data_IF_191868695937
#
_entry.id   IF_191868695937
#
_cell.length_a   1.000
_cell.length_b   1.000
_cell.length_c   1.000
_cell.angle_alpha   90.00
_cell.angle_beta   90.00
_cell.angle_gamma   90.00
#
_symmetry.space_group_name_H-M   'P 1'
#
loop_
_entity.id
_entity.type
_entity.pdbx_description
1 polymer ?
#
# COMPACT_ATOMS: atom_id res chain seq x y z
N UNK A 1 -6.38 28.82 -24.99
CA UNK A 1 -7.10 27.35 -24.32
C UNK A 1 -6.97 27.23 -23.21
N UNK A 2 -8.21 26.86 -22.54
CA UNK A 2 -8.09 26.68 -21.25
C UNK A 2 -6.87 25.10 -20.86
N UNK A 3 -6.24 25.39 -19.65
CA UNK A 3 -5.85 24.05 -19.67
C UNK A 3 -6.84 23.10 -19.06
N UNK A 4 -6.67 21.72 -19.79
CA UNK A 4 -7.18 20.27 -19.21
C UNK A 4 -6.24 19.63 -18.19
N UNK A 5 -6.84 19.52 -17.29
CA UNK A 5 -6.48 18.28 -16.25
C UNK A 5 -7.23 16.73 -16.20
N UNK A 6 -5.98 15.59 -15.69
CA UNK A 6 -6.47 14.44 -15.93
C UNK A 6 -7.45 13.67 -16.94
N UNK A 7 -7.65 12.46 -16.62
CA UNK A 7 -8.13 11.92 -17.65
C UNK A 7 -9.56 11.98 -18.17
N UNK A 8 -10.55 12.94 -17.35
CA UNK A 8 -11.68 13.49 -17.95
C UNK A 8 -11.57 14.98 -17.97
N UNK A 9 -10.47 15.48 -18.10
CA UNK A 9 -10.63 16.64 -19.01
C UNK A 9 -11.36 17.92 -18.38
N UNK A 10 -10.80 17.98 -17.03
CA UNK A 10 -11.21 19.12 -15.41
C UNK A 10 -10.62 20.31 -16.42
N UNK A 11 -11.29 21.23 -16.21
CA UNK A 11 -10.75 22.85 -16.42
C UNK A 11 -10.53 23.44 -15.07
N UNK A 12 -10.59 22.69 -14.12
CA UNK A 12 -9.76 23.56 -12.70
C UNK A 12 -8.93 22.30 -11.97
N UNK A 13 -7.59 22.39 -11.30
CA UNK A 13 -6.87 21.58 -10.92
C UNK A 13 -7.50 20.90 -9.67
N UNK A 14 -6.75 20.00 -8.41
CA UNK A 14 -7.11 19.59 -7.87
C UNK A 14 -6.53 20.68 -6.44
N UNK A 15 -7.76 21.20 -5.63
CA UNK A 15 -7.13 22.16 -4.90
C UNK A 15 -6.03 21.86 -4.08
N UNK A 16 -4.97 22.79 -3.77
CA UNK A 16 -3.45 22.14 -2.41
C UNK A 16 -4.30 22.22 -1.02
N UNK A 17 -4.81 22.96 -0.76
CA UNK A 17 -5.47 23.05 0.55
C UNK A 17 -7.07 22.73 0.81
N UNK A 18 -7.66 22.17 1.53
CA UNK A 18 -8.76 21.56 1.84
C UNK A 18 -9.82 21.97 1.68
N UNK A 19 -9.58 23.69 2.37
CA UNK A 19 -10.71 24.76 2.20
C UNK A 19 -11.02 24.54 0.50
N UNK A 20 -9.91 24.36 -0.54
CA UNK A 20 -10.74 24.69 -1.94
C UNK A 20 -11.27 23.25 -1.88
N UNK A 21 -12.02 22.26 -1.71
CA UNK A 21 -12.82 21.11 -1.42
C UNK A 21 -14.34 22.26 -0.98
N UNK A 22 -14.85 22.75 -2.06
CA UNK A 22 -15.54 23.24 -1.99
C UNK A 22 -17.28 22.32 -2.61
N UNK A 23 -18.32 23.12 -2.28
CA UNK A 23 -19.81 21.85 -3.11
C UNK A 23 -19.35 21.93 -4.25
N UNK A 24 -19.21 23.43 -4.72
CA UNK A 24 -19.58 23.82 -6.27
C UNK A 24 -18.09 23.36 -7.00
N UNK A 25 -16.57 22.98 -6.13
CA UNK A 25 -16.19 22.16 -6.76
C UNK A 25 -15.82 20.26 -6.65
N UNK A 26 -16.09 19.86 -6.04
CA UNK A 26 -16.49 19.01 -5.63
C UNK A 26 -18.05 18.15 -6.81
N UNK A 27 -18.66 19.09 -7.58
CA UNK A 27 -20.12 18.92 -7.91
C UNK A 27 -19.00 18.89 -9.46
N UNK A 28 -18.28 20.49 -9.96
CA UNK A 28 -17.56 20.04 -10.89
C UNK A 28 -16.62 19.07 -11.10
N UNK A 29 -15.70 18.40 -10.39
CA UNK A 29 -14.94 17.31 -10.08
C UNK A 29 -16.06 16.15 -10.76
N UNK A 30 -16.89 16.04 -10.29
CA UNK A 30 -18.18 15.07 -10.81
C UNK A 30 -18.92 15.12 -12.12
N UNK A 31 -18.72 16.49 -12.77
CA UNK A 31 -19.68 16.96 -13.79
C UNK A 31 -19.09 16.01 -15.30
N UNK A 32 -17.83 15.33 -15.50
CA UNK A 32 -17.29 15.09 -16.82
C UNK A 32 -18.10 13.40 -16.43
N UNK A 33 -17.77 12.57 -15.38
CA UNK A 33 -17.58 11.41 -15.12
C UNK A 33 -19.53 11.12 -15.18
N UNK A 34 -19.97 11.77 -14.01
CA UNK A 34 -21.35 11.52 -14.35
C UNK A 34 -22.55 13.07 -14.89
N UNK A 35 -22.22 13.04 -15.88
CA UNK A 35 -23.39 14.68 -16.13
C UNK A 35 -24.65 14.92 -16.32
N UNK A 36 -25.05 15.92 -15.75
CA UNK A 36 -25.80 16.31 -15.64
C UNK A 36 -26.02 16.67 -14.02
N UNK A 37 -24.92 16.08 -12.99
CA UNK A 37 -24.87 15.81 -11.53
C UNK A 37 -25.20 17.00 -10.76
N UNK A 38 -25.63 17.21 -10.02
CA UNK A 38 -25.97 18.51 -8.68
C UNK A 38 -25.30 18.21 -7.37
N UNK A 39 -24.80 18.66 -6.84
CA UNK A 39 -24.62 18.27 -5.69
C UNK A 39 -25.05 19.68 -4.77
N UNK A 40 -25.96 19.03 -3.96
CA UNK A 40 -27.48 20.47 -3.42
C UNK A 40 -26.74 20.61 -1.85
N UNK A 41 -25.89 19.76 -1.19
CA UNK A 41 -24.85 20.16 -0.06
C UNK A 41 -23.87 18.98 0.04
N UNK A 42 -22.85 19.52 0.71
CA UNK A 42 -21.85 18.80 0.62
C UNK A 42 -21.24 19.01 2.42
N UNK A 43 -21.16 18.35 3.65
CA UNK A 43 -20.63 18.68 4.70
C UNK A 43 -19.48 17.93 4.92
N UNK A 44 -18.19 18.24 5.76
CA UNK A 44 -17.31 17.82 5.96
C UNK A 44 -17.59 16.97 7.84
N UNK A 45 -17.47 15.41 7.25
CA UNK A 45 -17.67 15.04 8.76
C UNK A 45 -16.41 14.63 9.57
N UNK A 46 -15.63 14.15 8.89
CA UNK A 46 -13.97 14.42 9.35
C UNK A 46 -12.93 14.35 8.56
N UNK A 47 -11.86 14.37 9.17
CA UNK A 47 -10.61 15.07 8.53
C UNK A 47 -9.36 14.69 8.94
N UNK A 48 -8.63 13.31 8.52
CA UNK A 48 -7.51 12.81 9.04
C UNK A 48 -6.40 12.91 7.82
N UNK A 49 -5.72 13.75 8.53
CA UNK A 49 -4.30 13.92 7.90
C UNK A 49 -3.38 13.26 8.67
N UNK A 50 -2.38 12.65 7.56
CA UNK A 50 -1.10 12.02 8.27
C UNK A 50 -0.19 12.17 6.54
N UNK A 51 0.73 11.16 5.56
CA UNK A 51 1.02 11.74 4.92
C UNK A 51 0.13 12.33 3.76
N UNK A 52 -1.00 11.85 3.60
CA UNK A 52 -1.97 11.90 2.66
C UNK A 52 -3.42 12.68 3.83
N UNK A 53 -4.38 13.40 3.31
CA UNK A 53 -5.72 14.12 3.90
C UNK A 53 -7.03 12.94 3.56
N UNK A 54 -7.53 12.17 4.83
CA UNK A 54 -8.54 11.28 4.18
C UNK A 54 -9.89 12.26 4.63
N UNK A 55 -10.57 12.70 3.95
CA UNK A 55 -11.85 13.35 4.63
C UNK A 55 -13.27 12.55 4.11
N UNK A 56 -13.96 12.32 5.22
CA UNK A 56 -15.33 11.86 5.27
C UNK A 56 -16.19 12.89 4.80
N UNK A 57 -16.94 12.82 3.79
CA UNK A 57 -17.93 13.71 3.77
C UNK A 57 -19.73 12.82 3.23
N UNK A 58 -20.25 13.82 4.23
CA UNK A 58 -21.74 13.76 3.39
C UNK A 58 -22.15 14.62 2.33
N UNK A 59 -22.96 13.69 1.41
CA UNK A 59 -23.19 14.44 0.35
C UNK A 59 -24.64 13.82 -0.19
N UNK A 60 -25.47 15.39 -0.55
CA UNK A 60 -26.97 15.39 -1.26
C UNK A 60 -26.76 15.36 -2.25
N UNK A 61 -27.09 14.60 -3.55
CA UNK A 61 -27.44 14.83 -4.87
C UNK A 61 -28.80 15.25 -5.37
N UNK A 62 -28.55 16.05 -6.68
CA UNK A 62 -30.11 15.79 -7.61
C UNK A 62 -30.45 14.30 -7.77
N UNK A 63 -31.25 13.93 -8.57
CA UNK A 63 -31.88 13.04 -9.28
C UNK A 63 -30.86 12.27 -10.01
N UNK A 64 -30.01 13.05 -10.48
CA UNK A 64 -28.55 12.35 -11.36
C UNK A 64 -28.07 11.41 -10.51
N UNK A 65 -27.53 12.32 -9.27
CA UNK A 65 -26.47 11.42 -8.68
C UNK A 65 -27.25 10.06 -7.84
N UNK A 66 -28.60 10.47 -7.20
CA UNK A 66 -29.18 9.46 -6.77
C UNK A 66 -29.27 8.24 -7.91
N UNK A 67 -29.77 8.37 -9.15
CA UNK A 67 -29.62 7.69 -10.26
C UNK A 67 -28.38 6.69 -10.49
N UNK A 68 -27.34 7.34 -10.33
CA UNK A 68 -25.65 7.26 -10.83
C UNK A 68 -25.43 6.08 -9.36
N UNK A 69 -26.41 5.97 -8.59
CA UNK A 69 -26.09 4.83 -7.13
C UNK A 69 -25.28 5.77 -6.33
N UNK A 70 -24.52 7.26 -6.23
CA UNK A 70 -23.23 7.45 -5.74
C UNK A 70 -23.83 7.86 -3.99
N UNK A 71 -22.94 6.85 -2.85
CA UNK A 71 -23.99 7.15 -1.45
C UNK A 71 -23.58 8.90 -0.96
N UNK A 72 -24.75 8.31 -0.13
CA UNK A 72 -24.18 9.68 0.65
C UNK A 72 -23.09 10.16 1.80
N UNK A 73 -22.34 8.99 1.77
CA UNK A 73 -21.45 9.37 2.94
C UNK A 73 -20.28 8.61 1.93
N UNK A 74 -18.86 9.54 1.67
CA UNK A 74 -17.92 8.88 0.84
C UNK A 74 -16.45 9.20 1.85
N UNK A 75 -15.21 8.56 1.11
CA UNK A 75 -14.23 9.16 1.59
C UNK A 75 -13.24 10.03 0.75
N UNK A 76 -12.69 11.17 0.45
CA UNK A 76 -12.47 11.59 -0.39
C UNK A 76 -10.45 11.30 -0.14
N UNK A 77 -9.61 11.31 -0.67
CA UNK A 77 -7.72 10.98 -0.02
C UNK A 77 -7.61 12.19 -0.92
N UNK A 78 -6.16 12.95 -0.85
CA UNK A 78 -5.56 13.32 -1.74
C UNK A 78 -4.44 14.23 -1.06
N UNK A 79 -3.96 15.02 -1.51
CA UNK A 79 -2.72 15.82 -1.30
C UNK A 79 -2.55 16.91 -0.60
N UNK A 80 -3.40 16.93 0.59
CA UNK A 80 -3.58 18.25 1.45
C UNK A 80 -3.20 18.27 2.85
N UNK A 81 -2.28 17.66 3.38
CA UNK A 81 -1.48 17.20 4.21
C UNK A 81 -0.41 18.69 3.81
N UNK A 82 -0.58 19.37 4.93
CA UNK A 82 0.25 20.77 5.48
C UNK A 82 1.87 20.22 6.14
N UNK A 83 2.63 20.54 5.74
CA UNK A 83 4.03 20.39 5.71
C UNK A 83 4.87 18.74 5.41
N UNK A 84 4.36 18.09 4.79
CA UNK A 84 5.14 17.02 3.87
C UNK A 84 4.62 16.92 2.58
N UNK A 85 5.99 16.79 1.87
CA UNK A 85 5.33 16.90 0.28
C UNK A 85 4.95 15.18 -0.26
N UNK A 86 3.99 14.72 -0.49
CA UNK A 86 3.56 13.57 -0.54
C UNK A 86 4.03 12.91 -1.95
N UNK A 87 4.98 13.63 -2.85
CA UNK A 87 5.32 13.19 -4.19
C UNK A 87 4.04 13.10 -4.98
N UNK A 88 4.71 12.24 -5.89
CA UNK A 88 3.29 11.15 -7.12
C UNK A 88 2.51 10.28 -6.20
N UNK A 89 2.65 9.84 -5.00
CA UNK A 89 2.11 8.91 -4.63
C UNK A 89 0.15 9.28 -4.45
N UNK A 90 -0.19 10.08 -4.65
CA UNK A 90 -1.24 10.64 -4.78
C UNK A 90 -2.13 10.35 -5.94
N UNK A 91 -1.00 10.47 -7.21
CA UNK A 91 -1.41 10.57 -8.60
C UNK A 91 -1.52 9.20 -8.93
N UNK A 92 -0.38 8.09 -8.25
CA UNK A 92 -0.09 6.61 -8.16
C UNK A 92 -1.34 6.21 -7.90
N UNK A 93 -1.84 6.59 -6.49
CA UNK A 93 -3.17 5.70 -6.00
C UNK A 93 -4.43 6.43 -6.90
N UNK A 94 -4.73 7.66 -7.19
CA UNK A 94 -5.66 7.47 -8.70
C UNK A 94 -5.74 6.92 -9.75
N UNK A 95 -4.57 6.71 -10.35
CA UNK A 95 -4.06 6.24 -11.63
C UNK A 95 -4.51 4.60 -11.21
N UNK A 96 -4.24 4.20 -10.15
CA UNK A 96 -4.83 2.36 -9.64
C UNK A 96 -6.16 2.57 -10.08
N UNK A 97 -6.88 3.42 -9.39
CA UNK A 97 -8.21 3.41 -8.42
C UNK A 97 -8.85 3.27 -10.50
N UNK A 98 -8.28 4.24 -10.93
CA UNK A 98 -8.80 4.67 -12.24
C UNK A 98 -8.82 3.73 -13.29
N UNK A 99 -7.60 2.52 -13.07
CA UNK A 99 -7.37 1.73 -14.14
C UNK A 99 -7.62 0.69 -13.38
N UNK A 100 -7.30 -0.21 -12.09
CA UNK A 100 -8.00 -1.34 -11.99
C UNK A 100 -8.79 -1.04 -10.89
N UNK A 101 -9.65 -0.01 -10.39
CA UNK A 101 -10.29 -0.33 -9.90
C UNK A 101 -11.70 -1.09 -9.38
N UNK A 102 -12.07 -1.41 -11.08
CA UNK A 102 -13.12 -2.47 -11.33
C UNK A 102 -12.50 -3.49 -12.02
N UNK A 103 -11.32 -3.87 -11.49
CA UNK A 103 -11.30 -5.41 -11.57
C UNK A 103 -12.04 -6.40 -10.89
N UNK A 104 -12.63 -7.58 -11.50
CA UNK A 104 -13.38 -8.00 -10.48
C UNK A 104 -12.51 -8.90 -9.61
N UNK A 105 -12.95 -8.65 -8.65
CA UNK A 105 -12.02 -9.70 -7.35
C UNK A 105 -10.66 -9.03 -6.63
N UNK A 106 -10.41 -7.79 -7.05
CA UNK A 106 -9.72 -7.18 -6.46
C UNK A 106 -10.28 -6.57 -4.89
N UNK A 107 -9.56 -7.16 -3.82
CA UNK A 107 -9.79 -6.49 -2.87
C UNK A 107 -9.51 -5.57 -2.28
N UNK A 108 -10.16 -4.33 -2.90
CA UNK A 108 -9.70 -2.68 -2.54
C UNK A 108 -11.47 -2.07 -2.21
N UNK A 109 -11.33 -0.71 -1.79
CA UNK A 109 -12.64 -0.03 -1.75
C UNK A 109 -13.48 0.02 -2.73
N UNK A 110 -14.50 0.25 -2.99
CA UNK A 110 -14.96 0.69 -4.02
C UNK A 110 -14.63 1.86 -4.30
N UNK A 111 -14.11 2.52 -5.88
CA UNK A 111 -13.88 3.93 -6.03
C UNK A 111 -14.98 4.19 -6.89
N UNK A 112 -15.90 5.77 -6.62
CA UNK A 112 -16.35 6.26 -7.44
C UNK A 112 -15.81 7.33 -8.51
N UNK A 113 -14.80 7.69 -8.44
CA UNK A 113 -14.13 8.77 -9.07
C UNK A 113 -12.76 8.40 -8.36
N UNK A 114 -11.63 8.70 -9.57
CA UNK A 114 -10.40 8.73 -9.64
C UNK A 114 -9.94 9.54 -10.23
N UNK A 115 -8.80 10.18 -10.38
CA UNK A 115 -8.63 11.62 -11.24
C UNK A 115 -7.10 12.30 -10.97
N UNK A 116 -6.43 12.70 -11.30
CA UNK A 116 -5.27 13.44 -10.94
C UNK A 116 -5.06 14.57 -12.19
N UNK A 117 -3.66 15.71 -11.63
CA UNK A 117 -3.36 16.79 -12.59
C UNK A 117 -3.22 16.30 -13.73
N UNK A 118 -1.85 15.82 -13.62
CA UNK A 118 -1.09 15.44 -15.39
C UNK A 118 -0.08 16.43 -15.27
N UNK A 119 -0.01 17.58 -14.82
CA UNK A 119 0.44 18.53 -14.80
C UNK A 119 2.42 18.02 -14.49
N UNK A 120 2.52 17.10 -13.36
CA UNK A 120 3.86 16.80 -13.10
C UNK A 120 4.10 17.49 -11.46
N UNK A 121 2.65 17.56 -11.10
CA UNK A 121 2.78 17.85 -9.19
C UNK A 121 2.50 16.84 -8.77
N UNK A 122 2.16 16.35 -9.05
CA UNK A 122 1.89 14.37 -8.55
C UNK A 122 0.14 14.82 -7.64
N UNK A 123 -0.28 15.73 -8.10
CA UNK A 123 -1.79 15.71 -7.44
C UNK A 123 -2.75 14.55 -7.76
N UNK A 124 -3.32 13.98 -7.23
CA UNK A 124 -4.28 12.76 -7.33
C UNK A 124 -5.42 13.14 -6.42
N UNK A 125 -6.83 12.30 -6.72
CA UNK A 125 -7.88 12.34 -5.56
C UNK A 125 -8.54 11.40 -5.84
N UNK A 126 -9.09 10.32 -4.89
CA UNK A 126 -9.83 9.24 -5.31
C UNK A 126 -10.80 9.49 -3.98
N UNK A 127 -12.28 9.36 -4.50
CA UNK A 127 -13.19 9.39 -4.18
C UNK A 127 -13.90 8.02 -4.16
N UNK A 128 -13.59 7.39 -2.76
CA UNK A 128 -13.98 6.00 -1.99
C UNK A 128 -15.48 6.03 -1.12
N UNK A 129 -16.21 4.47 -0.92
CA UNK A 129 -16.56 4.51 -0.28
C UNK A 129 -16.74 4.55 1.27
N UNK A 130 -17.23 5.44 1.94
CA UNK A 130 -16.88 5.44 3.79
C UNK A 130 -17.07 4.29 4.06
N UNK A 131 -15.89 3.68 4.71
CA UNK A 131 -16.01 2.39 5.38
C UNK A 131 -16.32 2.08 6.87
N UNK A 132 -16.26 3.53 7.26
CA UNK A 132 -16.71 3.66 8.63
C UNK A 132 -17.95 3.47 9.16
N UNK A 133 -18.96 3.50 8.31
CA UNK A 133 -20.65 2.92 8.28
C UNK A 133 -20.52 1.47 8.13
N UNK A 134 -19.72 1.02 7.57
CA UNK A 134 -19.99 -0.73 6.91
C UNK A 134 -19.64 -1.56 8.19
N UNK A 135 -19.32 -1.21 8.92
CA UNK A 135 -19.73 -1.87 10.61
C UNK A 135 -18.66 -2.88 11.02
N UNK A 136 -17.36 -2.74 10.23
CA UNK A 136 -15.71 -3.70 10.12
C UNK A 136 -15.15 -3.27 10.94
N UNK A 137 -13.84 -3.53 10.66
CA UNK A 137 -12.49 -3.13 11.55
C UNK A 137 -11.44 -2.61 10.79
N UNK A 138 -11.14 -1.60 11.22
CA UNK A 138 -9.78 -1.43 10.15
C UNK A 138 -8.55 -2.13 11.49
N UNK A 139 -7.20 -2.65 10.68
CA UNK A 139 -6.40 -3.08 11.04
C UNK A 139 -5.74 -1.68 11.62
N UNK A 140 -4.54 -2.13 12.60
CA UNK A 140 -3.71 -1.58 12.91
C UNK A 140 -1.76 -1.55 12.43
N UNK A 141 -1.02 -1.40 12.24
CA UNK A 141 0.57 -1.96 11.48
C UNK A 141 0.77 -2.71 12.95
N UNK A 142 0.55 -2.92 14.47
CA UNK A 142 0.77 -3.30 15.01
C UNK A 142 0.18 -4.76 15.60
N UNK A 143 -0.87 -4.49 14.71
CA UNK A 143 -1.84 -5.71 15.34
C UNK A 143 -1.58 -7.30 15.28
N UNK A 144 -1.53 -8.21 15.95
CA UNK A 144 -0.72 -9.52 15.83
C UNK A 144 -2.41 -10.04 15.86
N UNK A 145 -2.42 -11.18 14.62
CA UNK A 145 -3.70 -11.11 14.56
C UNK A 145 -3.70 -13.15 14.32
N UNK A 146 -3.43 -13.46 14.76
CA UNK A 146 -2.42 -15.45 14.99
C UNK A 146 -2.45 -15.58 13.56
N UNK A 147 -2.24 -17.07 13.49
CA UNK A 147 -2.03 -17.93 12.46
C UNK A 147 -3.13 -18.10 11.34
N UNK A 148 -3.97 -18.13 11.85
CA UNK A 148 -5.51 -18.25 10.93
C UNK A 148 -5.44 -17.05 10.68
N UNK A 149 -6.03 -16.07 11.58
CA UNK A 149 -6.19 -14.83 10.94
C UNK A 149 -5.24 -14.08 9.44
N UNK A 150 -3.52 -14.46 9.70
CA UNK A 150 -2.63 -14.07 8.99
C UNK A 150 -3.11 -15.39 7.51
N UNK A 151 -3.37 -16.54 8.03
CA UNK A 151 -3.94 -17.54 6.63
C UNK A 151 -5.31 -16.68 5.86
N UNK A 152 -6.38 -16.39 6.14
CA UNK A 152 -7.79 -15.74 5.69
C UNK A 152 -7.11 -14.23 5.04
N UNK A 153 -5.75 -13.42 5.49
CA UNK A 153 -5.21 -12.71 4.98
C UNK A 153 -4.15 -13.10 3.66
N UNK A 154 -3.86 -14.01 4.09
CA UNK A 154 -2.96 -14.16 2.62
C UNK A 154 -3.73 -15.12 1.61
N UNK A 155 -4.94 -15.40 1.81
CA UNK A 155 -6.13 -15.81 1.03
C UNK A 155 -6.47 -14.66 0.43
N UNK A 156 -6.67 -13.14 0.75
CA UNK A 156 -7.18 -12.20 0.28
C UNK A 156 -6.18 -11.52 -0.53
N UNK A 157 -5.12 -11.73 -0.38
CA UNK A 157 -3.95 -11.39 -0.67
C UNK A 157 -3.29 -12.12 -2.27
N UNK A 158 -3.84 -13.49 -1.79
CA UNK A 158 -3.66 -14.42 -3.36
C UNK A 158 -4.22 -13.80 -4.22
N UNK A 159 -6.15 -13.65 -3.72
CA UNK A 159 -7.02 -13.13 -5.00
C UNK A 159 -6.31 -11.62 -5.46
N UNK A 160 -5.51 -10.66 -4.50
CA UNK A 160 -5.25 -9.52 -5.57
C UNK A 160 -3.81 -9.63 -6.26
N UNK A 161 -2.93 -11.04 -5.66
CA UNK A 161 -1.89 -10.87 -7.09
C UNK A 161 -2.76 -12.07 -8.19
N UNK A 162 -3.58 -12.84 -7.67
CA UNK A 162 -4.07 -13.70 -8.97
C UNK A 162 -4.91 -12.61 -10.07
N UNK A 163 -5.51 -12.25 -9.54
CA UNK A 163 -6.58 -10.75 -10.38
C UNK A 163 -5.53 -10.52 -11.90
N UNK A 164 -4.61 -9.91 -11.54
CA UNK A 164 -3.37 -9.30 -12.70
C UNK A 164 -2.16 -10.45 -12.44
N UNK A 165 -2.38 -11.61 -12.40
CA UNK A 165 -1.21 -12.36 -12.59
C UNK A 165 -0.54 -12.48 -13.78
N UNK A 166 0.63 -11.68 -14.25
CA UNK A 166 1.43 -12.19 -15.79
C UNK A 166 0.60 -11.30 -16.78
N UNK A 167 -0.27 -10.31 -16.65
CA UNK A 167 -1.29 -9.89 -17.39
C UNK A 167 -0.65 -8.90 -17.78
N UNK A 168 -0.83 -8.85 -19.34
CA UNK A 168 -0.45 -8.27 -20.01
C UNK A 168 -0.89 -6.59 -20.02
N UNK A 169 -2.06 -6.15 -19.40
CA UNK A 169 -3.01 -5.24 -19.06
C UNK A 169 -1.66 -4.53 -17.82
N UNK A 170 -1.26 -5.32 -17.34
CA UNK A 170 -0.73 -4.48 -16.19
C UNK A 170 0.65 -4.30 -16.61
N UNK A 171 1.59 -5.14 -17.39
CA UNK A 171 2.59 -4.94 -18.11
C UNK A 171 2.72 -4.32 -19.36
N UNK A 172 1.39 -3.79 -19.83
CA UNK A 172 1.17 -2.28 -20.61
C UNK A 172 1.25 -0.93 -19.81
N UNK A 173 0.89 -1.02 -18.75
CA UNK A 173 0.34 0.55 -17.74
C UNK A 173 2.57 1.21 -17.54
N UNK A 174 2.73 2.04 -18.32
CA UNK A 174 3.96 3.18 -18.11
C UNK A 174 4.34 3.52 -16.77
N UNK A 175 3.00 4.14 -16.49
CA UNK A 175 3.13 5.04 -15.39
C UNK A 175 3.34 4.36 -13.77
N UNK A 176 2.86 3.03 -14.06
CA UNK A 176 2.99 1.92 -12.70
C UNK A 176 4.34 1.76 -12.20
N UNK A 177 5.12 1.72 -11.36
CA UNK A 177 6.70 1.95 -11.03
C UNK A 177 6.88 -0.17 -11.10
N UNK A 178 7.98 -0.11 -11.78
CA UNK A 178 8.14 -1.43 -12.02
C UNK A 178 9.89 -1.84 -10.67
N UNK A 179 9.74 -1.48 -9.96
CA UNK A 179 10.44 -1.60 -8.90
C UNK A 179 10.28 -3.26 -8.69
N UNK A 180 11.25 -3.93 -8.87
CA UNK A 180 11.49 -5.30 -8.50
C UNK A 180 11.42 -5.51 -6.94
N UNK A 181 12.47 -4.78 -6.68
CA UNK A 181 13.33 -4.77 -5.42
C UNK A 181 12.38 -3.57 -3.93
N UNK A 182 12.75 -2.24 -4.86
CA UNK A 182 12.64 -1.25 -3.56
C UNK A 182 10.99 -0.42 -3.56
N UNK A 183 10.81 -0.16 -2.70
CA UNK A 183 9.82 1.63 -2.40
C UNK A 183 11.06 2.47 -3.29
N UNK A 184 11.72 2.44 -3.21
CA UNK A 184 12.79 3.13 -2.92
C UNK A 184 13.50 3.55 -3.85
N UNK A 185 13.51 4.53 -4.78
CA UNK A 185 14.59 4.55 -6.05
C UNK A 185 16.00 5.43 -4.89
N UNK A 186 16.88 5.27 -5.78
CA UNK A 186 17.93 6.40 -5.04
C UNK A 186 17.66 7.68 -3.99
N UNK A 187 16.91 8.45 -4.69
CA UNK A 187 16.74 9.85 -4.61
C UNK A 187 15.51 9.71 -3.42
N UNK A 188 14.21 8.92 -3.35
CA UNK A 188 13.45 8.26 -1.83
C UNK A 188 14.45 7.61 -1.02
N UNK A 189 15.40 7.36 -0.93
CA UNK A 189 16.13 6.60 -0.16
C UNK A 189 16.74 8.12 0.67
N UNK A 190 17.81 9.20 -0.16
CA UNK A 190 17.70 10.28 -0.07
C UNK A 190 16.99 10.91 1.02
N UNK A 191 15.86 11.18 0.42
CA UNK A 191 14.90 11.75 0.95
C UNK A 191 14.40 11.32 2.48
N UNK A 192 14.33 10.20 2.49
CA UNK A 192 14.32 9.34 4.12
C UNK A 192 15.32 9.12 4.92
N UNK A 193 16.10 9.18 4.00
CA UNK A 193 17.73 9.22 5.24
C UNK A 193 17.64 9.75 6.72
N UNK A 194 17.18 10.96 6.70
CA UNK A 194 17.16 11.66 7.97
C UNK A 194 16.83 10.70 9.37
N UNK A 195 15.16 10.13 8.72
CA UNK A 195 14.71 9.56 9.57
C UNK A 195 14.99 7.97 9.70
N UNK A 196 15.34 7.26 8.90
CA UNK A 196 16.38 6.38 8.93
C UNK A 196 17.61 6.71 10.11
N UNK A 197 18.36 7.48 9.88
CA UNK A 197 19.46 7.73 10.94
C UNK A 197 19.00 8.07 12.30
N UNK A 198 17.91 8.76 12.45
CA UNK A 198 17.37 9.06 13.61
C UNK A 198 17.10 8.08 14.40
N UNK A 199 16.45 7.15 13.81
CA UNK A 199 15.76 6.66 14.39
C UNK A 199 17.02 5.07 14.51
N UNK A 200 18.02 4.41 13.54
CA UNK A 200 19.55 3.77 14.09
C UNK A 200 20.29 4.66 15.04
N UNK A 201 20.18 5.98 15.50
CA UNK A 201 20.37 6.43 16.70
C UNK A 201 19.96 6.14 18.12
N UNK A 202 18.81 5.57 17.90
CA UNK A 202 17.75 5.53 19.27
C UNK A 202 18.26 4.20 20.07
N UNK A 203 18.91 4.18 21.29
CA UNK A 203 19.36 3.67 21.95
C UNK A 203 18.09 1.98 21.81
N UNK A 204 16.89 2.65 22.21
CA UNK A 204 16.06 1.80 22.44
C UNK A 204 15.48 0.84 20.84
N UNK A 205 15.92 1.36 19.76
CA UNK A 205 15.95 0.78 18.38
C UNK A 205 16.79 0.09 18.27
N UNK A 206 18.55 0.39 18.98
CA UNK A 206 19.36 -0.36 18.63
C UNK A 206 19.24 -1.87 19.57
N UNK A 207 18.54 -1.83 20.65
CA UNK A 207 18.38 -3.04 21.32
C UNK A 207 17.47 -3.78 20.58
N UNK A 208 16.62 -3.54 19.76
CA UNK A 208 15.72 -4.53 18.73
C UNK A 208 16.63 -5.05 17.81
N UNK A 209 17.21 -3.98 17.24
CA UNK A 209 17.92 -4.43 15.86
C UNK A 209 19.20 -5.62 16.25
N UNK A 210 19.53 -6.49 14.88
CA UNK A 210 20.39 -7.28 14.99
C UNK A 210 22.11 -6.52 15.18
N UNK A 211 22.49 -7.11 15.93
CA UNK A 211 23.65 -6.62 16.49
C UNK A 211 24.99 -6.54 15.43
N UNK A 212 24.99 -7.32 14.10
CA UNK A 212 25.52 -7.03 13.54
C UNK A 212 25.52 -5.34 12.81
N UNK A 213 24.08 -5.37 12.74
CA UNK A 213 23.69 -3.58 12.23
C UNK A 213 24.06 -2.86 13.27
N UNK A 214 23.76 -2.97 14.14
CA UNK A 214 24.13 -1.54 15.46
C UNK A 214 25.65 -1.94 14.95
N UNK A 215 26.28 -2.89 15.23
CA UNK A 215 28.30 -2.73 15.12
C UNK A 215 28.82 -2.12 13.43
N UNK A 216 27.76 -2.33 12.55
CA UNK A 216 28.06 -1.85 11.69
C UNK A 216 27.15 -0.99 10.85
N UNK A 217 26.70 0.38 10.97
CA UNK A 217 25.76 0.79 10.40
C UNK A 217 25.68 1.39 9.14
N UNK A 218 26.68 0.80 8.29
CA UNK A 218 26.91 0.74 6.60
C UNK A 218 26.30 -0.87 6.16
N UNK A 219 25.89 -1.43 7.04
CA UNK A 219 25.38 -3.22 7.02
C UNK A 219 24.53 -3.61 6.18
N UNK A 220 23.42 -2.36 6.67
CA UNK A 220 22.45 -2.15 6.16
C UNK A 220 21.90 -1.53 4.51
N UNK A 221 22.57 -0.90 4.44
CA UNK A 221 22.56 -0.24 3.24
C UNK A 221 23.44 -0.89 1.91
N UNK A 222 24.58 -1.96 2.37
CA UNK A 222 24.75 -3.00 1.72
C UNK A 222 24.00 -3.71 1.68
N UNK A 223 23.31 -4.72 2.19
CA UNK A 223 22.63 -5.65 2.70
C UNK A 223 21.43 -5.20 1.60
N UNK A 224 20.73 -3.80 1.73
CA UNK A 224 19.48 -4.07 0.69
C UNK A 224 20.12 -3.15 -0.65
N UNK A 225 21.36 -2.96 -0.68
CA UNK A 225 21.67 -2.99 -1.98
C UNK A 225 21.89 -4.37 -2.84
N UNK A 226 22.50 -4.96 -2.31
CA UNK A 226 22.78 -6.50 -2.70
C UNK A 226 21.24 -6.98 -2.54
N UNK A 227 19.98 -7.00 -1.88
CA UNK A 227 19.44 -6.98 -1.80
C UNK A 227 18.24 -6.79 -2.73
N UNK A 228 18.37 -5.66 -3.12
CA UNK A 228 17.73 -4.63 -4.73
C UNK A 228 18.56 -5.72 -6.23
N UNK A 229 19.72 -5.87 -5.94
CA UNK A 229 20.53 -6.12 -7.68
C UNK A 229 19.92 -8.23 -7.62
N UNK A 230 19.99 -8.81 -6.52
CA UNK A 230 19.59 -9.93 -6.60
C UNK A 230 17.54 -10.00 -7.09
N UNK A 231 17.43 -9.35 -6.50
CA UNK A 231 15.32 -9.15 -6.58
C UNK A 231 15.41 -8.45 -8.03
N UNK A 232 15.76 -7.76 -8.37
CA UNK A 232 15.89 -6.78 -10.19
C UNK A 232 16.14 -8.34 -11.36
N UNK A 233 17.55 -9.33 -10.74
CA UNK A 233 17.46 -10.49 -11.51
C UNK A 233 16.59 -11.73 -11.42
N UNK A 234 15.62 -11.66 -10.42
CA UNK A 234 14.66 -12.78 -10.35
C UNK A 234 13.51 -12.78 -11.58
N UNK A 235 13.57 -13.80 -12.54
CA UNK A 235 12.27 -13.66 -13.46
C UNK A 235 11.32 -13.39 -12.93
N UNK A 236 10.17 -13.40 -14.00
CA UNK A 236 9.04 -13.43 -13.22
C UNK A 236 8.33 -15.10 -12.30
N UNK A 237 7.17 -15.29 -12.16
CA UNK A 237 5.95 -14.25 -12.08
C UNK A 237 5.88 -13.04 -11.63
N UNK A 238 5.22 -11.91 -12.13
CA UNK A 238 4.83 -10.64 -11.88
C UNK A 238 3.44 -10.73 -11.56
N UNK A 239 3.40 -10.05 -10.76
CA UNK A 239 1.98 -9.24 -10.96
C UNK A 239 1.73 -7.87 -9.89
N UNK A 240 0.23 -7.31 -9.81
CA UNK A 240 -0.16 -6.01 -9.45
C UNK A 240 0.27 -6.61 -7.47
N UNK A 241 1.57 -5.52 -6.93
CA UNK A 241 1.91 -5.50 -5.58
C UNK A 241 1.40 -4.80 -5.14
N UNK A 242 0.59 -4.83 -3.82
CA UNK A 242 0.34 -3.66 -2.82
C UNK A 242 1.22 -2.45 -2.62
N UNK A 243 2.13 -2.78 -2.80
CA UNK A 243 3.48 -2.61 -2.45
C UNK A 243 3.87 -1.94 -0.29
N UNK A 244 2.82 -2.13 0.19
CA UNK A 244 2.89 -1.58 1.66
C UNK A 244 1.52 -2.28 2.41
N UNK A 245 1.99 -3.51 2.48
CA UNK A 245 0.92 -4.95 2.74
C UNK A 245 0.93 -4.90 3.95
N UNK A 246 1.19 -4.03 4.98
CA UNK A 246 0.89 -4.13 6.54
C UNK A 246 -0.03 -4.33 7.11
N UNK A 247 -0.69 -5.18 7.87
CA UNK A 247 -1.95 -5.34 8.28
C UNK A 247 -2.63 -3.83 8.64
N UNK A 248 -2.15 -3.10 9.29
CA UNK A 248 -2.67 -1.72 9.49
C UNK A 248 -3.17 -0.83 7.91
N UNK A 249 -2.89 -1.56 6.74
CA UNK A 249 -3.77 -1.57 5.44
C UNK A 249 -4.33 -2.09 5.00
N UNK A 250 -5.62 -2.47 5.76
CA UNK A 250 -6.56 -3.41 5.70
C UNK A 250 -8.12 -3.14 6.41
N UNK A 251 -8.81 -3.68 5.70
CA UNK A 251 -9.98 -3.53 6.75
C UNK A 251 -10.81 -5.04 6.85
N UNK A 252 -11.35 -5.25 7.88
CA UNK A 252 -12.06 -6.39 7.72
C UNK A 252 -13.55 -6.18 8.06
N UNK A 253 -14.41 -6.55 6.56
CA UNK A 253 -15.75 -6.65 6.95
C UNK A 253 -16.36 -7.98 7.82
N UNK A 254 -17.70 -7.21 8.41
CA UNK A 254 -18.47 -8.31 9.48
C UNK A 254 -18.30 -9.45 8.68
N UNK A 255 -18.63 -9.60 7.62
CA UNK A 255 -19.03 -11.18 6.78
C UNK A 255 -17.18 -11.79 6.63
N UNK A 256 -16.30 -10.85 7.46
CA UNK A 256 -14.91 -12.25 7.08
C UNK A 256 -14.05 -11.71 6.24
N UNK A 257 -14.21 -10.73 4.63
CA UNK A 257 -13.82 -10.46 3.51
C UNK A 257 -12.89 -9.30 4.42
N UNK A 258 -11.54 -9.55 3.82
CA UNK A 258 -10.68 -8.42 4.43
C UNK A 258 -10.25 -7.90 2.51
N UNK A 259 -10.23 -6.16 2.99
CA UNK A 259 -9.41 -5.68 1.75
C UNK A 259 -8.51 -4.64 2.20
N UNK A 260 -7.89 -4.13 1.29
CA UNK A 260 -6.33 -3.61 1.26
C UNK A 260 -6.53 -1.89 0.94
N UNK A 261 -6.18 -0.83 1.94
CA UNK A 261 -6.21 -0.01 1.61
C UNK A 261 -5.12 0.81 1.39
N UNK A 262 -5.01 2.12 1.01
CA UNK A 262 -3.66 2.99 0.79
C UNK A 262 -2.80 2.41 -0.50
N UNK A 263 -3.39 2.51 -1.44
CA UNK A 263 -2.62 1.73 -2.79
C UNK A 263 -1.54 2.54 -3.32
N UNK A 264 -1.23 3.66 -2.54
CA UNK A 264 0.00 4.80 -2.75
C UNK A 264 1.12 4.14 -3.41
N UNK A 265 1.45 3.11 -3.07
CA UNK A 265 2.61 2.52 -3.16
C UNK A 265 2.60 1.61 -4.00
N UNK A 266 1.23 1.01 -4.47
CA UNK A 266 1.54 0.13 -6.00
C UNK A 266 2.65 -0.04 -6.62
N UNK A 267 2.52 -0.95 -7.63
CA UNK A 267 3.65 -1.40 -8.78
C UNK A 267 3.43 -2.56 -9.03
N UNK A 268 4.47 -3.20 -10.42
CA UNK A 268 4.61 -4.63 -10.66
C UNK A 268 5.53 -4.87 -9.77
N UNK A 269 5.10 -5.93 -9.33
CA UNK A 269 6.57 -6.87 -8.63
C UNK A 269 6.17 -8.31 -8.68
N UNK A 270 6.69 -9.10 -7.51
CA UNK A 270 6.94 -10.48 -6.93
C UNK A 270 5.96 -10.40 -5.46
N UNK A 271 4.46 -11.00 -5.76
CA UNK A 271 3.49 -10.96 -4.62
C UNK A 271 4.19 -11.89 -3.27
N UNK A 272 5.69 -12.09 -3.18
CA UNK A 272 6.48 -12.62 -2.18
C UNK A 272 6.92 -11.73 -0.98
N UNK A 273 6.66 -10.44 -2.16
CA UNK A 273 7.33 -9.12 -1.17
C UNK A 273 5.83 -8.99 -0.07
N UNK A 274 4.72 -8.75 -0.80
CA UNK A 274 3.65 -8.49 0.03
C UNK A 274 3.30 -9.53 1.03
N UNK A 275 3.55 -10.98 0.72
CA UNK A 275 3.14 -12.16 1.59
C UNK A 275 4.46 -11.93 2.47
N UNK A 276 5.49 -11.30 2.34
CA UNK A 276 6.43 -11.61 3.54
C UNK A 276 6.38 -10.54 4.56
N UNK A 277 5.83 -9.88 4.04
CA UNK A 277 5.49 -8.48 4.60
C UNK A 277 4.62 -8.21 5.58
N UNK A 278 3.51 -8.42 5.33
CA UNK A 278 2.03 -8.82 6.06
C UNK A 278 2.79 -10.22 7.33
N UNK A 279 3.12 -11.39 6.99
CA UNK A 279 3.69 -12.30 8.12
C UNK A 279 4.34 -11.80 9.15
N UNK A 280 5.63 -11.41 8.81
CA UNK A 280 7.01 -10.49 9.06
C UNK A 280 6.09 -9.31 10.62
N UNK A 281 4.79 -8.78 10.22
CA UNK A 281 3.72 -7.86 10.74
C UNK A 281 3.00 -7.75 11.91
N UNK A 282 2.34 -9.29 11.14
CA UNK A 282 0.79 -9.64 11.83
C UNK A 282 0.95 -11.15 12.92
N UNK A 283 2.47 -11.32 12.95
CA UNK A 283 2.32 -13.11 13.96
C UNK A 283 3.65 -12.27 14.78
N UNK A 284 2.93 -13.08 15.68
CA UNK A 284 4.36 -13.05 17.08
C UNK A 284 5.84 -13.92 16.08
N UNK A 285 6.69 -13.65 17.00
CA UNK A 285 8.33 -14.61 16.65
C UNK A 285 7.82 -15.62 16.83
N UNK A 286 7.37 -16.43 17.83
CA UNK A 286 6.84 -17.83 17.97
C UNK A 286 6.04 -18.48 16.73
N UNK A 287 4.69 -17.62 16.80
CA UNK A 287 3.86 -18.40 15.60
C UNK A 287 4.53 -18.42 14.30
N UNK A 288 5.44 -17.16 13.36
CA UNK A 288 6.29 -17.04 12.35
C UNK A 288 6.97 -18.21 12.66
N UNK A 289 7.75 -18.54 13.51
CA UNK A 289 9.01 -19.93 13.27
C UNK A 289 8.00 -21.06 13.24
N UNK A 290 7.16 -21.23 13.62
CA UNK A 290 5.91 -22.52 14.09
C UNK A 290 5.35 -22.36 12.43
N UNK A 291 5.15 -21.25 11.64
CA UNK A 291 3.89 -21.75 10.91
C UNK A 291 4.47 -20.88 9.68
N UNK A 292 5.27 -20.58 9.41
CA UNK A 292 5.77 -19.92 8.01
C UNK A 292 6.18 -20.69 7.07
N UNK A 293 6.35 -21.66 6.64
CA UNK A 293 6.56 -22.76 5.88
C UNK A 293 4.38 -23.22 5.26
N UNK A 294 3.98 -23.52 6.26
CA UNK A 294 2.78 -23.76 6.43
C UNK A 294 1.73 -22.47 5.68
N UNK A 295 2.25 -21.41 6.15
CA UNK A 295 1.81 -20.68 5.40
C UNK A 295 2.08 -20.23 4.41
N UNK A 296 3.02 -19.95 3.77
CA UNK A 296 3.74 -19.65 2.28
C UNK A 296 3.12 -20.98 1.74
N UNK A 297 2.90 -22.26 2.40
CA UNK A 297 2.08 -23.07 1.12
C UNK A 297 0.72 -22.42 0.55
N UNK A 298 -0.15 -22.86 1.90
CA UNK A 298 -1.51 -22.25 1.95
C UNK A 298 -1.44 -20.74 0.95
N UNK A 299 -0.26 -20.00 1.12
CA UNK A 299 -0.39 -18.50 0.58
C UNK A 299 -0.50 -18.95 -1.69
N UNK A 300 0.44 -19.95 -1.51
CA UNK A 300 0.48 -20.88 -2.65
C UNK A 300 -0.67 -21.53 -3.24
N UNK A 301 -1.07 -22.46 -2.50
CA UNK A 301 -2.48 -22.77 -2.71
C UNK A 301 -3.76 -22.39 -3.23
N UNK A 302 -3.77 -20.85 -1.74
CA UNK A 302 -4.91 -20.16 -2.51
C UNK A 302 -4.19 -19.22 -3.95
N UNK A 303 -3.09 -19.05 -4.11
CA UNK A 303 -2.95 -18.15 -5.45
C UNK A 303 -3.31 -19.04 -6.86
N UNK A 304 -2.67 -20.25 -6.74
CA UNK A 304 -3.18 -21.30 -7.89
C UNK A 304 -5.09 -21.21 -8.16
N UNK A 305 -5.73 -21.38 -6.88
CA UNK A 305 -7.19 -21.51 -6.99
C UNK A 305 -7.56 -20.23 -7.88
N UNK A 306 -7.08 -19.39 -7.93
CA UNK A 306 -7.43 -18.12 -8.47
C UNK A 306 -7.33 -18.44 -10.22
N UNK A 307 -6.22 -19.14 -10.41
CA UNK A 307 -6.11 -19.55 -12.13
C UNK A 307 -5.12 -19.47 -12.42
N UNK A 308 -4.19 -18.52 -11.28
CA UNK A 308 -2.97 -18.08 -11.74
C UNK A 308 -1.33 -19.18 -11.92
N UNK A 309 -0.93 -19.13 -13.05
CA UNK A 309 -0.27 -20.03 -13.83
C UNK A 309 1.29 -20.03 -13.98
N UNK A 310 2.24 -21.26 -13.23
CA UNK A 310 3.75 -21.14 -13.52
C UNK A 310 3.93 -20.31 -11.67
N UNK A 311 3.09 -20.63 -11.12
CA UNK A 311 3.26 -20.46 -9.62
C UNK A 311 4.67 -21.16 -9.00
N UNK A 312 5.34 -20.55 -8.44
CA UNK A 312 6.90 -21.09 -7.95
C UNK A 312 6.44 -22.13 -6.78
N UNK A 313 7.57 -22.60 -6.76
CA UNK A 313 7.40 -24.25 -5.28
C UNK A 313 7.59 -23.32 -4.25
N UNK A 314 7.59 -24.20 -3.24
CA UNK A 314 7.39 -23.30 -1.71
C UNK A 314 8.46 -23.21 -1.74
N UNK A 315 9.60 -23.62 -1.94
CA UNK A 315 10.91 -23.93 -1.69
C UNK A 315 11.24 -22.79 -2.37
N UNK A 316 10.58 -22.07 -3.66
CA UNK A 316 11.56 -21.14 -4.07
C UNK A 316 10.55 -19.63 -3.13
N UNK A 317 9.22 -19.62 -3.16
CA UNK A 317 8.79 -18.83 -2.20
C UNK A 317 9.49 -18.56 -0.75
N UNK A 318 9.86 -19.58 -0.08
CA UNK A 318 10.67 -19.74 1.39
C UNK A 318 12.08 -19.16 0.85
N UNK A 319 12.60 -19.48 -0.19
CA UNK A 319 14.11 -18.58 -0.45
C UNK A 319 14.06 -16.74 -0.01
N UNK A 320 12.92 -17.00 -1.50
CA UNK A 320 12.30 -15.60 -1.25
C UNK A 320 11.96 -14.94 0.04
N UNK A 321 11.34 -15.63 0.80
CA UNK A 321 10.84 -15.03 1.98
C UNK A 321 11.82 -14.85 3.30
N UNK A 322 13.20 -15.81 2.90
CA UNK A 322 14.10 -15.59 3.57
C UNK A 322 15.38 -14.26 3.60
N UNK A 323 15.05 -13.61 2.46
CA UNK A 323 15.43 -12.19 1.75
C UNK A 323 14.86 -11.09 1.89
N UNK A 324 13.64 -10.95 2.23
CA UNK A 324 12.46 -9.97 1.98
C UNK A 324 12.71 -9.45 3.67
N UNK A 325 12.96 -9.66 4.76
CA UNK A 325 12.78 -9.05 6.24
C UNK A 325 14.07 -7.50 5.64
N UNK A 326 15.17 -7.85 5.05
CA UNK A 326 16.28 -6.73 4.69
C UNK A 326 14.92 -5.24 4.44
N UNK A 327 14.30 -5.81 3.35
CA UNK A 327 12.88 -4.68 2.97
C UNK A 327 12.38 -4.44 4.19
N UNK A 328 11.77 -4.83 4.87
CA UNK A 328 10.95 -4.89 6.10
C UNK A 328 11.65 -3.42 7.29
N UNK A 329 13.24 -4.30 7.42
CA UNK A 329 14.01 -3.40 8.33
C UNK A 329 13.58 -2.08 7.87
N UNK A 330 13.96 -1.91 6.56
CA UNK A 330 14.65 -0.68 5.96
C UNK A 330 12.96 0.07 6.09
N UNK A 331 11.89 -0.30 5.79
CA UNK A 331 10.85 0.41 5.63
C UNK A 331 10.38 1.26 7.02
N UNK A 332 10.16 0.02 7.90
CA UNK A 332 10.09 0.79 9.55
C UNK A 332 10.53 1.26 10.19
N UNK A 333 11.92 1.55 9.63
CA UNK A 333 13.42 2.53 10.27
C UNK A 333 12.87 3.92 9.51
N UNK A 334 12.14 4.02 8.59
CA UNK A 334 11.47 5.59 7.87
C UNK A 334 10.28 6.07 8.90
N UNK A 335 10.03 5.73 9.70
CA UNK A 335 8.61 5.62 10.44
C UNK A 335 8.83 6.82 11.54
N UNK A 336 8.22 8.11 11.53
CA UNK A 336 8.31 8.88 12.55
C UNK A 336 7.04 8.34 13.44
N UNK A 337 7.76 9.02 14.62
CA UNK A 337 6.81 8.56 15.76
C UNK A 337 5.65 9.64 15.43
N UNK A 338 5.48 10.31 15.12
CA UNK A 338 4.11 11.03 15.18
C UNK A 338 3.30 11.05 13.88
N UNK A 339 3.51 9.69 13.36
CA UNK A 339 2.85 9.14 12.43
C UNK A 339 1.87 8.12 12.96
N UNK A 340 2.13 7.59 14.41
CA UNK A 340 1.52 7.15 15.54
C UNK A 340 1.26 5.23 14.81
N UNK A 341 2.08 5.13 13.77
CA UNK A 341 2.42 3.43 13.41
C UNK A 341 2.30 2.71 14.50
N UNK A 342 3.07 2.90 15.68
CA UNK A 342 3.74 2.14 16.55
C UNK A 342 4.92 1.18 15.90
N UNK A 343 6.24 2.14 15.44
CA UNK A 343 7.28 1.03 14.84
C UNK A 343 8.02 -0.08 15.95
N UNK A 344 7.95 0.05 16.73
CA UNK A 344 8.72 -0.88 17.37
C UNK A 344 8.91 -2.34 17.96
N UNK A 345 7.19 -2.78 18.01
CA UNK A 345 7.08 -4.37 17.76
C UNK A 345 7.32 -4.83 16.67
N UNK A 346 6.90 -3.85 15.06
CA UNK A 346 7.09 -4.74 13.91
C UNK A 346 9.14 -4.48 13.63
N UNK A 347 9.61 -3.74 14.19
CA UNK A 347 11.11 -3.84 14.27
C UNK A 347 11.42 -4.70 14.85
N UNK A 348 11.34 -4.98 16.23
CA UNK A 348 11.50 -5.96 17.09
C UNK A 348 11.19 -7.63 16.07
N UNK A 349 10.16 -8.18 15.42
CA UNK A 349 9.67 -9.35 14.94
C UNK A 349 10.18 -9.23 13.99
N UNK A 350 10.66 -8.30 12.90
CA UNK A 350 11.63 -8.00 11.65
C UNK A 350 13.18 -8.88 12.05
N UNK A 351 13.46 -8.36 13.20
CA UNK A 351 14.62 -8.08 13.28
C UNK A 351 15.11 -9.71 13.75
N UNK A 352 14.31 -9.91 14.70
CA UNK A 352 14.08 -11.64 15.11
C UNK A 352 14.28 -12.50 13.80
N UNK A 353 13.26 -11.81 12.64
CA UNK A 353 13.05 -12.51 11.16
C UNK A 353 14.41 -12.29 10.51
N UNK A 354 15.37 -11.62 10.46
CA UNK A 354 16.32 -11.29 10.06
C UNK A 354 17.74 -12.31 10.51
N UNK A 355 17.74 -12.64 12.08
CA UNK A 355 18.49 -13.42 12.32
C UNK A 355 18.04 -14.36 12.19
N UNK A 356 17.08 -15.36 12.61
CA UNK A 356 16.26 -16.82 12.38
C UNK A 356 16.39 -17.06 11.06
N UNK A 357 16.52 -16.60 10.00
CA UNK A 357 16.31 -16.79 8.22
C UNK A 357 17.58 -16.26 8.03
N UNK A 358 18.83 -16.19 8.64
CA UNK A 358 20.08 -15.73 8.15
C UNK A 358 20.17 -15.16 6.75
N UNK A 359 19.08 -14.02 6.99
CA UNK A 359 18.93 -12.98 6.05
C UNK A 359 20.72 -11.72 5.40
N UNK A 360 20.98 -11.65 6.56
CA UNK A 360 22.53 -10.88 6.19
C UNK A 360 23.47 -11.85 5.48
N UNK A 361 22.97 -13.23 6.07
CA UNK A 361 24.13 -13.53 5.25
C UNK A 361 24.05 -14.50 3.82
N UNK A 362 22.58 -14.11 3.41
CA UNK A 362 22.55 -14.69 1.95
C UNK A 362 22.75 -13.32 1.24
N UNK A 363 22.87 -11.86 2.02
CA UNK A 363 22.91 -10.98 1.18
C UNK A 363 24.53 -10.49 0.85
N UNK A 364 25.35 -11.21 1.50
CA UNK A 364 26.91 -11.24 1.65
C UNK A 364 27.11 -11.19 0.35
N UNK A 365 26.67 -12.03 -0.46
CA UNK A 365 27.68 -12.22 -2.06
C UNK A 365 26.34 -12.67 -2.88
N UNK A 366 25.21 -11.54 -3.14
CA UNK A 366 24.26 -11.54 -4.16
C UNK A 366 25.13 -10.10 -5.32
#
# INVERSE_FOLDING_TARGET
MTQSYGPYGRTQPIPRHLDGVTREWFEGLLANAYPGIGVESLERVAVISTHTTKVRIAVAYNGVGRKAGLPQHLCLKANWSEGFDSGDICELEARFYHNFGQVAGLPAPRSYYADWDGDGSGRGIVVLEDLVDSGGTFGHSTDLIGIDGVARALEAMAGLHGCLWNDERLMAQSWLPRSMATMIDTDQIAFMRPYIDANLARPEIQELLPKAIVADNTLLDRAYGNFNQWVAAQPGPFCLVHGDSHIGNTYLYPDGRRIWLDWQLCRVGHGYRDMTYLMLGALTVEERRKAEKDLIAHYREALIATGAQGVPGVDTLYEHFRRWPIYGIQAWLQVDDKWGLGAFPVIDRISRAIEDLGTLDLLKGA
#
